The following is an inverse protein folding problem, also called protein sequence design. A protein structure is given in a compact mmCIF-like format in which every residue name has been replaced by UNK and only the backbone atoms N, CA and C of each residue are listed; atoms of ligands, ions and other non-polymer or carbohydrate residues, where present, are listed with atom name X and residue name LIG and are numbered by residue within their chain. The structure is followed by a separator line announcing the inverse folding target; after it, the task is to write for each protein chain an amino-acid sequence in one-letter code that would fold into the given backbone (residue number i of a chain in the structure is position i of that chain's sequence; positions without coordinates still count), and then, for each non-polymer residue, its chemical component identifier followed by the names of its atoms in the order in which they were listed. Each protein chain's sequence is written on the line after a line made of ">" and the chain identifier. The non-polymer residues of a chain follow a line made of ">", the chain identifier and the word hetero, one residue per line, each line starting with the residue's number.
data_IF_849292345057
#
_entry.id   IF_849292345057
#
_cell.length_a   1.000
_cell.length_b   1.000
_cell.length_c   1.000
_cell.angle_alpha   90.00
_cell.angle_beta   90.00
_cell.angle_gamma   90.00
#
_symmetry.space_group_name_H-M   'P 1'
#
loop_
_entity.id
_entity.type
_entity.pdbx_description
1 polymer ?
#
# COMPACT_ATOMS: atom_id res chain seq x y z
N UNK A 1 -27.11 15.67 8.85
CA UNK A 1 -26.01 15.20 8.03
C UNK A 1 -24.74 16.27 8.21
N UNK A 2 -24.01 14.86 8.50
CA UNK A 2 -22.63 15.36 8.80
C UNK A 2 -21.96 15.52 7.49
N UNK A 3 -21.06 16.90 7.20
CA UNK A 3 -20.99 17.78 5.92
C UNK A 3 -19.84 16.90 5.37
N UNK A 4 -18.98 15.95 6.31
CA UNK A 4 -17.95 15.05 5.84
C UNK A 4 -18.04 13.35 5.32
N UNK A 5 -18.87 12.79 4.44
CA UNK A 5 -18.83 11.61 4.48
C UNK A 5 -17.27 11.10 4.57
N UNK A 6 -17.14 10.05 5.09
CA UNK A 6 -15.73 9.24 5.23
C UNK A 6 -15.29 8.78 3.36
N UNK A 7 -16.15 8.49 3.11
CA UNK A 7 -16.06 7.99 1.80
C UNK A 7 -15.45 9.06 0.90
N UNK A 8 -15.61 10.23 1.04
CA UNK A 8 -15.95 11.51 0.18
C UNK A 8 -14.01 12.08 0.71
N UNK A 9 -13.88 11.73 2.05
CA UNK A 9 -12.19 12.01 2.67
C UNK A 9 -11.37 11.34 1.60
N UNK A 10 -11.82 9.80 2.22
CA UNK A 10 -11.57 8.74 1.52
C UNK A 10 -10.99 9.39 -0.15
N UNK A 11 -11.30 9.57 -0.92
CA UNK A 11 -11.66 9.52 -2.32
C UNK A 11 -10.31 10.95 -2.37
N UNK A 12 -10.65 11.99 -1.48
CA UNK A 12 -9.76 13.27 -1.69
C UNK A 12 -8.49 12.98 -1.20
N UNK A 13 -8.39 11.95 -0.36
CA UNK A 13 -6.96 11.50 0.08
C UNK A 13 -6.38 10.78 -1.10
N UNK A 14 -6.88 9.89 -1.78
CA UNK A 14 -6.61 9.26 -3.26
C UNK A 14 -5.88 9.97 -4.07
N UNK A 15 -6.83 10.41 -4.03
CA UNK A 15 -6.70 11.57 -5.29
C UNK A 15 -5.49 12.16 -5.39
N UNK A 16 -5.25 13.07 -4.46
CA UNK A 16 -4.13 13.96 -4.04
C UNK A 16 -2.80 13.00 -3.79
N UNK A 17 -2.67 11.66 -3.33
CA UNK A 17 -1.49 11.04 -3.64
C UNK A 17 -1.47 10.57 -5.07
N UNK A 18 -2.26 10.43 -5.73
CA UNK A 18 -2.19 10.06 -7.28
C UNK A 18 -1.67 10.94 -7.71
N UNK A 19 -1.99 11.91 -7.86
CA UNK A 19 -1.51 13.41 -8.38
C UNK A 19 -0.12 13.91 -7.65
N UNK A 20 0.01 13.23 -6.67
CA UNK A 20 1.35 13.88 -6.23
C UNK A 20 2.56 12.67 -6.83
N UNK A 21 2.23 11.15 -7.19
CA UNK A 21 2.55 10.33 -7.91
C UNK A 21 3.11 10.41 -8.81
N UNK A 22 1.97 10.82 -9.43
CA UNK A 22 1.79 11.56 -11.28
C UNK A 22 3.00 13.06 -11.24
N UNK A 23 2.94 13.59 -10.29
CA UNK A 23 4.29 14.62 -10.15
C UNK A 23 5.48 13.75 -10.13
N UNK A 24 5.40 12.97 -9.29
CA UNK A 24 7.04 12.76 -8.31
C UNK A 24 7.36 11.77 -10.14
N UNK A 25 6.26 11.20 -10.75
CA UNK A 25 7.04 9.83 -11.86
C UNK A 25 7.15 11.18 -12.99
N UNK A 26 6.83 12.02 -13.08
CA UNK A 26 6.90 13.15 -13.91
C UNK A 26 8.43 13.96 -13.75
N UNK A 27 8.47 14.40 -12.20
CA UNK A 27 9.96 14.57 -12.11
C UNK A 27 11.40 13.31 -12.28
N UNK A 28 10.67 12.35 -12.23
CA UNK A 28 11.77 11.15 -12.21
C UNK A 28 12.04 10.68 -13.63
N UNK A 29 11.01 11.39 -14.24
CA UNK A 29 11.16 11.26 -15.98
C UNK A 29 12.31 12.12 -16.43
N UNK A 30 12.07 13.28 -16.08
CA UNK A 30 13.25 14.59 -16.31
C UNK A 30 14.71 14.27 -15.93
N UNK A 31 14.35 13.68 -14.85
CA UNK A 31 15.97 13.03 -13.89
C UNK A 31 16.21 11.93 -14.94
N UNK A 32 15.95 10.71 -15.19
CA UNK A 32 15.88 10.26 -16.21
C UNK A 32 17.08 10.99 -17.64
N UNK A 33 15.98 11.58 -17.76
CA UNK A 33 16.19 12.41 -19.88
C UNK A 33 17.62 13.35 -18.96
N UNK A 34 17.81 14.03 -17.74
CA UNK A 34 19.26 14.13 -17.71
C UNK A 34 20.35 13.46 -17.36
N UNK A 35 20.11 12.36 -16.74
CA UNK A 35 21.02 10.97 -16.77
C UNK A 35 21.79 10.39 -18.15
N UNK A 36 20.21 10.49 -18.92
CA UNK A 36 20.71 9.76 -20.61
C UNK A 36 21.80 11.26 -21.17
N UNK A 37 21.97 12.23 -20.81
CA UNK A 37 22.52 13.32 -21.34
C UNK A 37 21.40 14.28 -22.03
N UNK A 38 20.18 14.02 -21.81
CA UNK A 38 19.17 15.69 -22.71
C UNK A 38 18.56 16.11 -21.37
N UNK A 39 18.71 17.27 -21.96
CA UNK A 39 17.94 18.62 -20.87
C UNK A 39 18.84 19.04 -19.44
N UNK A 40 18.24 19.74 -19.02
CA UNK A 40 19.20 20.46 -17.72
C UNK A 40 18.79 19.40 -16.73
N UNK A 41 19.53 19.80 -15.17
CA UNK A 41 19.40 19.14 -14.17
C UNK A 41 17.76 18.96 -13.59
N UNK A 42 17.22 17.96 -13.31
CA UNK A 42 16.48 18.06 -12.20
C UNK A 42 16.66 17.18 -11.36
N UNK A 43 16.23 17.58 -9.44
CA UNK A 43 16.39 16.50 -8.34
C UNK A 43 15.74 15.52 -9.15
N UNK A 44 16.27 14.57 -8.33
CA UNK A 44 15.88 12.72 -8.00
C UNK A 44 14.28 12.92 -7.36
N UNK A 45 12.91 12.34 -7.09
CA UNK A 45 12.45 12.72 -6.33
C UNK A 45 12.47 11.56 -5.28
N UNK A 46 12.99 11.53 -4.04
CA UNK A 46 13.37 10.45 -3.03
C UNK A 46 11.84 9.63 -2.97
N UNK A 47 10.10 10.59 -3.09
CA UNK A 47 9.27 9.37 -3.46
C UNK A 47 9.21 8.62 -4.47
N UNK A 48 9.74 8.40 -5.37
CA UNK A 48 10.09 7.27 -6.02
C UNK A 48 10.54 6.00 -5.48
N UNK A 49 11.27 6.04 -4.28
CA UNK A 49 11.71 4.63 -3.94
C UNK A 49 10.23 3.53 -2.88
N UNK A 50 9.32 4.34 -3.36
CA UNK A 50 8.21 3.82 -2.66
C UNK A 50 7.66 2.44 -3.07
N UNK A 51 8.27 2.33 -4.78
CA UNK A 51 8.04 1.40 -5.92
C UNK A 51 9.73 0.41 -5.72
N UNK A 52 10.24 0.48 -4.80
CA UNK A 52 11.55 -0.39 -4.29
C UNK A 52 11.28 -1.36 -3.34
N UNK A 53 9.99 -2.23 -3.02
CA UNK A 53 9.70 -2.31 -1.39
C UNK A 53 10.21 -3.51 -1.30
N UNK A 54 11.35 -4.42 -2.40
CA UNK A 54 12.43 -5.54 -2.28
C UNK A 54 13.52 -4.91 -1.63
N UNK A 55 14.17 -3.51 -2.02
CA UNK A 55 15.23 -3.10 -1.66
C UNK A 55 15.26 -2.58 -0.34
N UNK A 56 13.88 -2.24 0.24
CA UNK A 56 13.70 -1.16 1.67
C UNK A 56 13.12 -2.53 2.29
N UNK A 57 13.05 -3.86 1.92
CA UNK A 57 12.64 -4.99 2.93
C UNK A 57 14.35 -5.20 2.88
N UNK A 58 15.52 -5.22 2.46
CA UNK A 58 16.47 -5.83 2.59
C UNK A 58 17.46 -4.69 3.08
N UNK A 59 17.19 -3.37 3.13
CA UNK A 59 17.55 -2.14 3.98
C UNK A 59 16.57 -2.41 4.95
N UNK A 60 15.78 -2.55 5.85
CA UNK A 60 14.84 -3.28 6.94
C UNK A 60 15.97 -4.10 7.05
N UNK A 61 16.03 -5.19 6.98
CA UNK A 61 16.90 -6.21 7.68
C UNK A 61 18.44 -5.59 7.71
N UNK A 62 18.63 -5.00 7.06
CA UNK A 62 20.54 -4.27 7.03
C UNK A 62 20.70 -3.67 8.32
N UNK A 63 19.45 -2.82 8.64
CA UNK A 63 19.33 -1.83 9.72
C UNK A 63 19.17 -2.65 11.05
N UNK A 64 18.12 -3.59 11.18
CA UNK A 64 17.83 -4.57 12.51
C UNK A 64 19.03 -4.97 12.78
N UNK A 65 19.84 -5.36 11.82
CA UNK A 65 21.56 -6.15 12.16
C UNK A 65 22.55 -5.47 12.12
N UNK A 66 22.64 -3.78 11.61
CA UNK A 66 23.58 -3.39 11.82
C UNK A 66 23.34 -1.71 12.80
N UNK A 67 22.25 -1.48 12.48
CA UNK A 67 21.65 -0.33 13.22
C UNK A 67 22.28 0.96 12.07
N UNK A 68 22.75 0.33 10.93
CA UNK A 68 23.10 1.94 9.57
C UNK A 68 21.80 1.54 8.71
N UNK A 69 21.63 2.98 8.45
CA UNK A 69 20.13 3.23 7.45
C UNK A 69 20.96 2.83 6.43
N UNK A 70 19.79 2.53 5.52
CA UNK A 70 20.31 2.61 3.60
C UNK A 70 20.80 3.71 3.35
N UNK A 71 22.08 3.96 3.02
CA UNK A 71 22.69 5.70 1.95
C UNK A 71 21.97 5.64 0.80
N UNK A 72 21.63 4.20 0.11
CA UNK A 72 21.17 4.17 -1.39
C UNK A 72 19.41 4.71 -1.65
N UNK A 73 18.78 4.07 -1.00
CA UNK A 73 17.62 4.23 -0.95
C UNK A 73 16.91 4.50 0.55
N UNK A 74 17.43 5.62 1.21
CA UNK A 74 16.65 5.94 2.57
C UNK A 74 15.24 5.63 2.77
N UNK A 75 14.85 6.99 1.49
CA UNK A 75 13.56 7.05 1.52
C UNK A 75 12.57 5.82 1.51
N UNK A 76 13.10 4.67 0.55
CA UNK A 76 12.71 3.27 0.60
C UNK A 76 11.89 2.93 2.06
N UNK A 77 13.76 2.91 2.73
CA UNK A 77 13.34 2.38 3.93
C UNK A 77 12.54 3.08 5.20
N UNK A 78 12.35 4.41 4.86
CA UNK A 78 11.41 4.84 5.24
C UNK A 78 10.16 4.84 5.40
N UNK A 79 9.51 4.72 3.53
CA UNK A 79 8.54 4.63 3.67
C UNK A 79 7.79 3.28 4.10
N UNK A 80 8.66 2.08 4.13
CA UNK A 80 8.18 0.98 4.60
C UNK A 80 7.62 0.90 6.06
N UNK A 81 8.60 1.34 7.14
CA UNK A 81 8.47 2.01 7.99
C UNK A 81 7.28 1.95 8.36
N UNK A 82 7.00 3.45 7.72
CA UNK A 82 5.75 3.89 8.02
C UNK A 82 4.28 3.34 7.32
N UNK A 83 4.79 1.92 5.91
CA UNK A 83 3.50 1.23 6.44
C UNK A 83 3.35 0.01 7.06
N UNK A 84 4.58 -0.28 7.52
CA UNK A 84 4.29 -1.13 8.57
C UNK A 84 3.83 -0.22 10.16
N UNK A 85 4.29 0.52 10.76
CA UNK A 85 3.63 1.44 11.38
C UNK A 85 1.53 1.32 11.53
N UNK A 86 1.53 2.08 10.01
CA UNK A 86 0.62 2.50 9.59
C UNK A 86 -0.32 0.69 9.91
N UNK A 87 0.24 -0.63 9.77
CA UNK A 87 -0.45 -1.47 9.85
C UNK A 87 -0.71 -2.22 10.62
N UNK A 88 0.30 -1.74 11.75
CA UNK A 88 -0.26 -2.41 13.03
C UNK A 88 -0.86 -1.12 13.79
N UNK A 89 -0.96 -0.28 13.63
CA UNK A 89 -1.61 0.94 14.40
C UNK A 89 -2.97 0.82 13.98
N UNK A 90 -3.17 1.24 12.60
CA UNK A 90 -4.58 2.02 11.38
C UNK A 90 -4.92 0.92 10.76
N UNK A 91 -4.75 -0.31 11.07
CA UNK A 91 -5.18 -1.58 9.95
C UNK A 91 -4.44 -1.02 8.83
N UNK A 92 -4.74 -1.64 7.46
CA UNK A 92 -4.01 -1.55 6.18
C UNK A 92 -4.64 -0.18 6.14
N UNK A 93 -4.35 1.01 6.47
CA UNK A 93 -4.61 1.94 6.26
C UNK A 93 -4.24 2.73 5.21
N UNK A 94 -2.34 2.61 4.73
CA UNK A 94 -1.92 2.84 4.29
C UNK A 94 -2.27 1.79 2.57
N UNK A 95 -2.63 0.96 2.65
CA UNK A 95 -3.73 0.36 1.38
C UNK A 95 -4.92 0.93 0.84
N UNK A 96 -5.43 1.28 1.96
CA UNK A 96 -6.95 2.41 2.02
C UNK A 96 -6.72 3.70 1.52
N UNK A 97 -5.63 4.37 1.59
CA UNK A 97 -5.56 5.69 1.36
C UNK A 97 -4.66 6.29 0.60
N UNK A 98 -3.42 5.82 0.82
CA UNK A 98 -2.06 5.90 0.09
C UNK A 98 -2.06 5.56 -0.89
N UNK A 99 -1.94 3.71 -1.11
CA UNK A 99 -1.68 2.75 -2.61
C UNK A 99 -2.34 3.32 -3.35
N UNK A 100 -1.35 3.78 -4.63
CA UNK A 100 -2.45 4.22 -6.34
C UNK A 100 -3.25 2.95 -6.66
N UNK A 101 -2.15 1.54 -6.46
CA UNK A 101 -2.57 0.53 -6.66
C UNK A 101 -4.36 0.07 -6.32
N UNK A 102 -4.18 0.35 -5.23
CA UNK A 102 -5.36 0.37 -4.05
C UNK A 102 -6.84 1.35 -4.63
N UNK A 103 -6.03 2.29 -5.21
CA UNK A 103 -7.00 3.40 -6.08
C UNK A 103 -7.61 2.69 -7.12
N UNK A 104 -6.81 2.40 -8.04
CA UNK A 104 -6.77 1.51 -9.59
C UNK A 104 -7.51 0.84 -9.41
N UNK A 105 -7.21 -0.26 -8.53
CA UNK A 105 -8.21 -1.82 -8.52
C UNK A 105 -9.69 -1.04 -7.93
N UNK A 106 -9.74 -0.60 -7.22
CA UNK A 106 -11.38 -0.10 -6.47
C UNK A 106 -11.83 0.76 -7.34
N UNK A 107 -11.42 1.25 -8.66
CA UNK A 107 -12.18 1.87 -9.92
C UNK A 107 -12.37 1.15 -10.56
N UNK A 108 -11.59 0.10 -11.33
CA UNK A 108 -12.08 -0.76 -11.75
C UNK A 108 -13.10 -2.23 -11.30
N UNK A 109 -13.04 -2.08 -10.03
CA UNK A 109 -13.89 -2.95 -9.45
C UNK A 109 -15.28 -2.18 -9.35
N UNK A 110 -15.15 -0.92 -9.03
CA UNK A 110 -16.55 0.35 -9.45
C UNK A 110 -17.14 0.02 -11.16
N UNK A 111 -16.26 0.08 -12.07
CA UNK A 111 -17.07 -0.07 -13.23
C UNK A 111 -17.38 -1.38 -13.60
N UNK A 112 -16.38 -2.58 -13.11
CA UNK A 112 -17.55 -4.48 -13.36
C UNK A 112 -18.35 -4.04 -12.14
N UNK A 113 -18.53 -3.50 -11.21
CA UNK A 113 -20.24 -3.20 -11.18
C UNK A 113 -20.94 -2.17 -11.73
N UNK A 114 -20.64 -1.08 -12.14
CA UNK A 114 -21.84 -0.49 -13.30
C UNK A 114 -22.15 -1.63 -14.45
N UNK A 115 -21.09 -2.08 -14.98
CA UNK A 115 -21.27 -2.98 -16.31
C UNK A 115 -21.91 -4.00 -16.08
N UNK A 116 -22.40 -4.51 -14.66
CA UNK A 116 -23.21 -5.38 -14.45
C UNK A 116 -21.94 -7.39 -14.29
N UNK A 117 -20.85 -7.04 -14.76
CA UNK A 117 -20.52 -8.28 -14.58
C UNK A 117 -19.42 -8.98 -13.56
N UNK A 118 -19.49 -8.06 -12.26
CA UNK A 118 -18.60 -7.98 -11.41
C UNK A 118 -19.04 -9.07 -10.45
N UNK A 119 -18.43 -10.52 -10.69
CA UNK A 119 -18.34 -11.95 -10.36
C UNK A 119 -18.41 -11.75 -8.17
N UNK A 120 -18.77 -12.56 -7.78
CA UNK A 120 -19.05 -12.40 -6.19
C UNK A 120 -18.60 -14.16 -6.04
N UNK A 121 -17.35 -14.47 -5.98
CA UNK A 121 -17.06 -16.31 -5.73
C UNK A 121 -17.05 -16.38 -4.96
N UNK A 122 -17.60 -17.77 -4.42
CA UNK A 122 -18.12 -18.34 -3.03
C UNK A 122 -16.09 -18.49 -2.05
N UNK A 123 -17.20 -18.58 -0.78
CA UNK A 123 -15.96 -18.49 0.46
C UNK A 123 -14.93 -19.47 -0.23
N UNK A 124 -14.86 -20.77 -0.61
CA UNK A 124 -13.87 -21.75 -0.94
C UNK A 124 -13.02 -21.17 -2.07
N UNK A 125 -13.81 -20.24 -3.11
CA UNK A 125 -12.64 -20.21 -4.26
C UNK A 125 -12.16 -18.62 -3.42
N UNK A 126 -12.50 -17.77 -2.68
CA UNK A 126 -11.62 -16.54 -1.85
C UNK A 126 -11.13 -16.95 -1.40
N UNK A 127 -11.13 -18.06 -0.60
CA UNK A 127 -9.89 -18.37 -0.04
C UNK A 127 -8.53 -19.19 -0.76
N UNK A 128 -8.93 -19.70 -2.02
CA UNK A 128 -8.10 -20.29 -3.00
C UNK A 128 -7.68 -18.72 -3.96
N UNK A 129 -7.97 -17.98 -4.07
CA UNK A 129 -7.75 -16.83 -5.09
C UNK A 129 -6.74 -16.05 -4.07
N UNK A 130 -6.99 -16.25 -3.11
CA UNK A 130 -5.96 -15.51 -1.97
C UNK A 130 -4.83 -16.04 -1.40
N UNK A 131 -4.76 -17.25 -1.42
CA UNK A 131 -3.58 -18.05 -1.33
C UNK A 131 -2.24 -17.76 -1.94
N UNK A 132 -2.54 -17.52 -2.80
CA UNK A 132 -1.33 -17.60 -3.93
C UNK A 132 -0.07 -15.26 -3.56
N UNK A 133 -1.04 -15.14 -2.87
CA UNK A 133 -0.27 -13.22 -2.19
C UNK A 133 0.58 -14.18 -0.71
N UNK A 134 0.24 -15.17 -0.26
CA UNK A 134 0.92 -15.84 1.20
C UNK A 134 1.79 -16.52 0.60
N UNK A 135 2.14 -17.30 -0.42
CA UNK A 135 2.94 -18.45 -1.09
C UNK A 135 3.97 -17.00 -1.76
N UNK A 136 3.62 -15.94 -2.08
CA UNK A 136 4.38 -14.94 -2.52
C UNK A 136 5.62 -14.29 -1.57
N UNK A 137 4.61 -14.10 -0.54
CA UNK A 137 4.85 -13.50 0.49
C UNK A 137 6.03 -14.29 1.40
N UNK A 138 5.93 -15.87 1.74
CA UNK A 138 6.64 -16.45 1.95
C UNK A 138 8.00 -16.67 0.92
N UNK A 139 7.77 -17.02 -0.05
CA UNK A 139 8.98 -17.13 -1.02
C UNK A 139 9.46 -16.01 -1.04
N UNK A 140 9.20 -14.84 -1.00
CA UNK A 140 10.10 -13.36 -0.93
C UNK A 140 10.95 -13.37 0.39
N UNK A 141 10.20 -13.66 1.60
CA UNK A 141 10.71 -13.90 2.97
C UNK A 141 12.11 -14.95 2.85
N UNK A 142 11.72 -15.82 2.22
CA UNK A 142 12.43 -17.19 2.35
C UNK A 142 13.92 -16.83 1.59
N UNK A 143 13.94 -15.97 0.20
CA UNK A 143 14.52 -16.24 -0.34
C UNK A 143 15.45 -14.50 0.05
N UNK A 144 14.77 -13.71 0.29
CA UNK A 144 15.35 -12.05 0.99
C UNK A 144 15.87 -12.05 1.96
N UNK A 145 14.71 -12.90 2.95
CA UNK A 145 14.91 -12.39 4.63
C UNK A 145 15.75 -13.58 5.22
N UNK A 146 15.38 -14.42 4.95
CA UNK A 146 16.28 -16.01 5.06
C UNK A 146 17.47 -16.16 4.74
N UNK A 147 17.29 -16.60 3.21
CA UNK A 147 18.89 -17.20 2.83
C UNK A 147 19.91 -15.71 2.58
N UNK A 148 19.76 -14.41 2.31
CA UNK A 148 20.78 -13.81 2.42
C UNK A 148 21.16 -13.54 3.86
N UNK A 149 22.67 -14.05 3.48
CA UNK A 149 23.62 -12.80 4.64
C UNK A 149 23.63 -11.59 4.21
N UNK A 150 24.51 -11.03 5.78
CA UNK A 150 24.78 -9.73 5.75
C UNK A 150 25.86 -9.17 4.50
N UNK A 151 26.28 -9.96 3.96
CA UNK A 151 27.65 -9.54 2.69
C UNK A 151 26.85 -9.66 1.62
N UNK A 152 26.15 -10.41 1.71
CA UNK A 152 25.40 -10.64 0.06
C UNK A 152 24.07 -9.21 0.07
N UNK A 153 23.23 -8.82 0.89
CA UNK A 153 22.76 -7.81 1.16
C UNK A 153 23.53 -6.65 1.26
N UNK A 154 24.47 -6.28 1.80
CA UNK A 154 25.39 -5.04 1.24
C UNK A 154 25.72 -4.82 -0.34
N UNK A 155 26.38 -6.33 -0.28
CA UNK A 155 26.88 -6.10 -1.98
C UNK A 155 25.89 -5.78 -2.88
N UNK A 156 24.54 -6.23 -2.73
CA UNK A 156 22.97 -5.82 -3.54
C UNK A 156 22.72 -4.84 -3.25
N UNK A 157 22.50 -4.07 -1.98
CA UNK A 157 22.09 -2.78 -1.82
C UNK A 157 23.21 -1.67 -2.68
N UNK A 158 24.52 -2.10 -2.70
CA UNK A 158 25.60 -0.88 -3.16
C UNK A 158 25.54 -1.50 -4.86
N UNK A 159 25.02 -1.90 -4.99
CA UNK A 159 25.21 -2.98 -6.35
C UNK A 159 24.68 -1.66 -7.40
N UNK A 160 25.56 -1.31 -8.90
CA UNK A 160 24.62 0.21 -9.47
C UNK A 160 23.51 -0.38 -10.04
N UNK A 161 23.06 -1.39 -10.20
CA UNK A 161 21.81 -2.05 -10.45
C UNK A 161 20.44 -1.61 -9.53
N UNK A 162 21.04 -1.67 -8.13
CA UNK A 162 19.99 -1.37 -7.20
C UNK A 162 19.89 0.36 -7.03
N UNK A 163 21.22 1.04 -7.54
CA UNK A 163 21.02 2.56 -7.29
C UNK A 163 20.58 3.37 -8.77
N UNK A 164 20.09 2.72 -9.77
CA UNK A 164 19.13 2.71 -11.01
C UNK A 164 18.18 2.39 -10.60
N UNK A 165 17.61 1.49 -9.87
CA UNK A 165 15.94 0.65 -10.36
C UNK A 165 15.06 1.54 -9.72
N UNK A 166 14.84 2.48 -9.66
CA UNK A 166 13.67 3.60 -9.78
C UNK A 166 13.40 3.84 -11.65
N UNK A 167 14.59 4.18 -12.09
CA UNK A 167 14.71 4.70 -13.25
C UNK A 167 14.74 3.59 -14.54
N UNK A 168 15.17 2.03 -13.84
CA UNK A 168 14.45 0.97 -15.12
C UNK A 168 13.48 0.37 -14.72
N UNK A 169 13.08 1.09 -13.29
CA UNK A 169 11.34 0.31 -13.36
C UNK A 169 10.72 1.52 -14.17
N UNK A 170 11.03 2.64 -13.52
CA UNK A 170 10.33 4.27 -15.15
C UNK A 170 9.93 3.37 -16.17
N UNK A 171 11.20 2.97 -16.58
CA UNK A 171 11.17 2.48 -18.37
C UNK A 171 10.20 1.19 -18.46
N UNK A 172 10.41 0.31 -17.77
CA UNK A 172 9.75 -0.69 -17.66
C UNK A 172 8.08 -0.74 -17.90
N UNK A 173 7.61 0.58 -17.85
CA UNK A 173 6.45 1.28 -17.51
C UNK A 173 6.31 2.21 -18.72
N UNK A 174 7.34 2.74 -19.35
CA UNK A 174 7.60 3.57 -20.78
C UNK A 174 7.44 2.94 -21.87
N UNK A 175 8.11 1.81 -21.53
CA UNK A 175 8.69 0.91 -22.73
C UNK A 175 8.23 -0.47 -22.24
N UNK A 176 6.80 -0.63 -22.20
CA UNK A 176 6.30 -1.63 -21.94
C UNK A 176 6.64 -3.32 -22.91
N UNK A 177 7.06 -4.27 -22.26
CA UNK A 177 7.32 -4.82 -23.09
C UNK A 177 5.90 -6.28 -23.77
N UNK A 178 5.95 -7.13 -24.75
CA UNK A 178 4.57 -7.48 -25.00
C UNK A 178 3.68 -8.65 -23.54
N UNK A 179 4.88 -9.20 -22.61
CA UNK A 179 4.50 -9.87 -21.62
C UNK A 179 4.24 -8.73 -20.43
N UNK A 180 5.11 -7.65 -19.89
CA UNK A 180 4.79 -6.76 -19.43
C UNK A 180 2.83 -6.04 -19.47
N UNK A 181 2.50 -5.80 -20.91
CA UNK A 181 1.02 -5.38 -21.51
C UNK A 181 0.25 -6.58 -21.12
N UNK A 182 0.44 -7.97 -21.08
CA UNK A 182 -0.22 -9.20 -21.49
C UNK A 182 -0.33 -8.79 -19.22
N UNK A 183 0.66 -8.98 -18.93
CA UNK A 183 0.54 -9.25 -17.12
C UNK A 183 -0.65 -8.17 -16.65
N UNK A 184 -0.21 -6.69 -17.36
CA UNK A 184 -1.02 -5.81 -17.19
C UNK A 184 -2.91 -5.54 -17.37
N UNK A 185 -2.62 -6.21 -18.83
CA UNK A 185 -4.36 -6.16 -19.04
C UNK A 185 -5.08 -7.65 -18.33
N UNK A 186 -4.05 -8.28 -18.11
CA UNK A 186 -5.03 -9.79 -17.05
C UNK A 186 -5.39 -9.48 -15.54
N UNK A 187 -4.02 -8.82 -14.65
CA UNK A 187 -4.92 -8.01 -13.78
C UNK A 187 -5.83 -6.92 -13.87
N UNK A 188 -5.85 -6.29 -15.09
CA UNK A 188 -6.80 -4.88 -15.27
C UNK A 188 -8.08 -5.46 -15.12
N UNK A 189 -8.25 -6.66 -16.46
CA UNK A 189 -9.25 -7.52 -16.59
C UNK A 189 -9.83 -8.13 -15.46
N UNK A 190 -8.93 -9.20 -14.28
CA UNK A 190 -9.15 -9.77 -13.47
C UNK A 190 -9.65 -8.50 -12.01
N UNK A 191 -9.28 -7.57 -12.28
CA UNK A 191 -9.99 -6.52 -11.39
C UNK A 191 -11.58 -5.87 -11.32
N UNK A 192 -12.10 -5.77 -12.69
CA UNK A 192 -13.32 -5.53 -12.81
C UNK A 192 -14.09 -6.68 -13.17
N UNK A 193 -13.60 -7.75 -13.13
CA UNK A 193 -14.74 -8.68 -12.86
C UNK A 193 -14.50 -9.24 -11.18
N UNK A 194 -13.40 -9.34 -10.82
CA UNK A 194 -13.07 -9.72 -9.10
C UNK A 194 -12.46 -8.70 -8.62
N UNK A 195 -13.68 -7.83 -7.84
CA UNK A 195 -12.68 -6.55 -6.92
C UNK A 195 -11.67 -7.00 -6.39
N UNK A 196 -10.45 -6.17 -6.45
CA UNK A 196 -9.47 -6.21 -5.56
C UNK A 196 -8.45 -7.57 -6.05
N UNK A 197 -8.71 -7.83 -7.57
CA UNK A 197 -8.39 -8.96 -7.92
C UNK A 197 -6.84 -8.96 -7.16
N UNK A 198 -5.76 -8.18 -7.88
CA UNK A 198 -4.38 -7.76 -7.52
C UNK A 198 -4.48 -7.76 -5.88
N UNK A 199 -4.89 -7.32 -5.17
CA UNK A 199 -4.43 -6.83 -4.04
C UNK A 199 -5.08 -7.72 -2.87
N UNK A 200 -5.94 -8.55 -3.37
CA UNK A 200 -6.83 -10.00 -2.54
C UNK A 200 -5.97 -10.99 -2.51
N UNK A 201 -5.67 -11.21 -4.06
CA UNK A 201 -4.55 -12.47 -4.73
C UNK A 201 -3.46 -12.58 -4.72
N UNK A 202 -2.58 -11.42 -5.34
CA UNK A 202 -1.63 -11.30 -5.92
C UNK A 202 -0.71 -10.69 -5.14
N UNK A 203 -1.11 -9.60 -4.36
CA UNK A 203 -0.07 -8.54 -3.67
C UNK A 203 0.65 -9.35 -2.30
N UNK A 204 2.02 -9.51 -2.27
CA UNK A 204 2.38 -10.03 -1.16
C UNK A 204 3.07 -8.82 0.03
N UNK A 205 2.94 -7.67 -0.43
CA UNK A 205 2.83 -6.68 0.41
C UNK A 205 2.10 -5.99 1.13
N UNK A 206 0.43 -6.90 0.28
CA UNK A 206 -0.65 -6.41 0.56
C UNK A 206 -0.58 -7.60 1.58
N UNK A 207 -0.29 -8.94 1.41
CA UNK A 207 -0.15 -10.03 2.51
C UNK A 207 0.69 -9.68 3.93
N UNK A 208 1.90 -8.91 4.00
CA UNK A 208 2.32 -8.69 5.23
C UNK A 208 1.68 -7.41 5.80
N UNK A 209 1.14 -6.73 5.09
CA UNK A 209 0.75 -5.58 5.82
C UNK A 209 -1.08 -5.95 6.53
N UNK A 210 -1.40 -6.85 5.92
CA UNK A 210 -2.63 -7.52 5.93
C UNK A 210 -2.65 -8.85 7.57
N UNK A 211 -1.60 -8.89 7.84
CA UNK A 211 -0.98 -10.34 8.46
C UNK A 211 -0.76 -9.03 9.48
N UNK A 212 0.38 -7.73 9.73
CA UNK A 212 0.81 -7.15 10.79
C UNK A 212 -0.69 -6.07 11.25
N UNK A 213 -2.07 -5.98 10.24
CA UNK A 213 -2.99 -5.50 11.06
C UNK A 213 -3.90 -6.30 11.92
N UNK A 214 -3.44 -7.46 12.14
CA UNK A 214 -4.14 -8.52 13.10
C UNK A 214 -3.59 -8.16 14.57
N UNK A 215 -2.86 -6.82 14.55
CA UNK A 215 -2.43 -6.77 15.67
C UNK A 215 -2.79 -5.30 16.22
N UNK A 216 -3.45 -4.84 15.26
CA UNK A 216 -3.89 -2.98 15.13
C UNK A 216 -5.24 -2.94 16.17
N UNK A 217 -5.13 -1.72 17.14
CA UNK A 217 -6.01 -1.67 18.42
C UNK A 217 -6.98 -0.43 17.25
N UNK A 218 -6.91 -0.28 16.62
CA UNK A 218 -8.15 0.54 15.42
C UNK A 218 -9.19 -0.82 14.96
N UNK A 219 -10.48 -0.90 14.98
CA UNK A 219 -11.14 -1.47 14.20
C UNK A 219 -12.78 -1.24 14.35
N UNK A 220 -12.97 -1.68 12.88
CA UNK A 220 -14.51 -1.36 12.85
C UNK A 220 -15.44 -2.41 13.46
N UNK A 221 -16.05 -1.81 14.37
CA UNK A 221 -17.26 -2.47 15.16
C UNK A 221 -18.33 -2.16 14.98
N UNK A 222 -19.37 -3.12 15.56
CA UNK A 222 -20.99 -3.67 14.99
C UNK A 222 -21.52 -3.72 16.23
N UNK A 223 -22.62 -2.66 16.64
CA UNK A 223 -23.61 -3.10 17.57
C UNK A 223 -24.93 -4.39 16.84
N UNK A 224 -24.86 -5.16 17.58
CA UNK A 224 -25.59 -5.92 16.89
C UNK A 224 -27.26 -5.60 17.56
N UNK A 225 -27.43 -5.30 18.76
CA UNK A 225 -28.65 -4.65 19.04
C UNK A 225 -29.36 -3.61 18.21
N UNK A 226 -28.72 -2.73 17.32
CA UNK A 226 -28.57 -1.64 16.65
C UNK A 226 -29.00 -2.29 15.08
N UNK A 227 -28.67 -3.31 14.84
CA UNK A 227 -28.40 -3.47 13.32
C UNK A 227 -29.63 -4.30 12.93
N UNK A 228 -30.05 -3.67 11.79
CA UNK A 228 -31.46 -4.03 11.16
C UNK A 228 -31.26 -5.62 10.23
N UNK A 229 -29.94 -5.86 10.47
CA UNK A 229 -29.75 -6.95 9.03
C UNK A 229 -29.45 -6.34 7.37
N UNK A 230 -29.89 -5.38 7.29
CA UNK A 230 -29.91 -5.04 5.60
C UNK A 230 -28.71 -5.24 4.82
N UNK A 231 -27.74 -5.62 4.99
CA UNK A 231 -26.71 -6.09 4.07
C UNK A 231 -26.01 -4.94 3.60
N UNK A 232 -26.27 -3.64 3.52
CA UNK A 232 -25.66 -2.57 2.86
C UNK A 232 -23.75 -2.64 3.02
N UNK A 233 -24.08 -2.58 4.18
CA UNK A 233 -22.16 -2.40 4.45
C UNK A 233 -21.19 -3.34 4.22
N UNK A 234 -21.75 -4.69 3.44
CA UNK A 234 -21.57 -6.13 3.27
C UNK A 234 -21.23 -5.06 1.49
N UNK A 235 -21.52 -5.02 1.19
CA UNK A 235 -22.54 -4.30 -0.54
C UNK A 235 -21.02 -3.50 -0.54
N UNK A 236 -21.14 -2.36 0.31
CA UNK A 236 -20.41 -0.76 0.16
C UNK A 236 -18.81 -1.66 0.43
N UNK A 237 -18.11 -2.88 1.20
CA UNK A 237 -17.02 -3.15 1.46
C UNK A 237 -16.09 -3.38 0.22
N UNK A 238 -15.48 -2.87 0.03
CA UNK A 238 -14.20 -3.27 -1.65
C UNK A 238 -13.83 -4.83 -0.96
N UNK A 239 -13.54 -5.14 0.12
CA UNK A 239 -12.99 -6.35 0.39
C UNK A 239 -14.28 -7.19 0.52
N UNK A 240 -15.51 -6.86 0.35
CA UNK A 240 -16.68 -7.81 0.53
C UNK A 240 -16.44 -8.91 2.17
N UNK A 241 -16.05 -8.38 2.99
CA UNK A 241 -16.16 -9.00 4.32
C UNK A 241 -17.44 -8.86 4.69
N UNK A 242 -17.99 -10.54 5.13
CA UNK A 242 -19.36 -9.88 5.82
C UNK A 242 -19.64 -9.65 7.14
N UNK A 243 -19.71 -8.37 6.83
CA UNK A 243 -19.83 -7.69 8.32
C UNK A 243 -20.83 -7.84 9.04
N UNK A 244 -21.84 -7.83 8.60
CA UNK A 244 -23.14 -8.63 9.23
C UNK A 244 -22.95 -9.95 10.59
N UNK A 245 -22.23 -10.56 10.25
CA UNK A 245 -21.93 -12.11 11.08
C UNK A 245 -20.77 -11.46 11.84
N UNK A 246 -20.50 -10.33 12.33
CA UNK A 246 -19.00 -10.30 13.16
C UNK A 246 -19.54 -9.08 14.08
N UNK A 247 -18.71 -9.27 15.11
CA UNK A 247 -18.89 -7.99 16.03
C UNK A 247 -18.01 -7.07 16.10
N UNK A 248 -16.46 -7.41 15.83
CA UNK A 248 -15.46 -6.97 15.57
C UNK A 248 -14.68 -7.22 13.65
N UNK A 249 -14.22 -6.60 13.13
CA UNK A 249 -13.66 -6.32 12.24
C UNK A 249 -11.69 -6.25 12.14
N UNK A 250 -11.53 -7.44 12.67
CA UNK A 250 -10.28 -7.69 12.87
C UNK A 250 -9.11 -8.65 11.50
N UNK A 251 -10.23 -9.12 10.93
CA UNK A 251 -9.73 -9.45 9.54
C UNK A 251 -8.30 -9.10 8.98
N UNK A 252 -7.64 -9.99 8.35
CA UNK A 252 -6.23 -9.50 7.42
C UNK A 252 -6.72 -8.52 6.23
N UNK A 253 -7.98 -8.70 5.53
CA UNK A 253 -8.46 -8.55 4.76
C UNK A 253 -9.11 -7.10 4.50
N UNK A 254 -9.44 -6.32 6.05
CA UNK A 254 -9.74 -4.76 6.64
C UNK A 254 -9.06 -4.01 5.70
N UNK A 255 -9.13 -3.16 5.06
CA UNK A 255 -8.48 -1.91 4.61
C UNK A 255 -7.91 -0.69 5.73
N UNK A 256 -9.57 -0.41 6.19
CA UNK A 256 -9.94 0.24 7.21
C UNK A 256 -10.52 1.81 6.45
N UNK A 257 -10.91 1.08 5.45
CA UNK A 257 -11.53 2.24 4.60
C UNK A 257 -12.89 3.29 5.19
N UNK A 258 -13.60 2.65 5.90
CA UNK A 258 -14.72 2.94 6.66
C UNK A 258 -15.91 3.28 5.92
N UNK A 259 -15.86 2.91 4.73
CA UNK A 259 -17.24 3.18 3.66
C UNK A 259 -18.58 2.30 4.11
N UNK A 260 -17.98 1.17 5.34
CA UNK A 260 -19.10 0.42 5.38
C UNK A 260 -19.66 1.02 6.75
N UNK A 261 -19.24 1.94 7.63
CA UNK A 261 -19.80 2.54 8.14
C UNK A 261 -20.38 4.12 8.04
N UNK A 262 -20.09 4.31 6.66
CA UNK A 262 -20.94 5.77 6.18
C UNK A 262 -22.05 5.14 5.40
N UNK A 263 -22.27 3.95 4.72
CA UNK A 263 -23.22 2.66 4.18
C UNK A 263 -24.49 2.45 5.03
N UNK A 264 -24.27 2.25 6.67
CA UNK A 264 -24.69 2.01 7.43
C UNK A 264 -26.27 2.77 7.69
N UNK A 265 -27.41 2.25 7.15
CA UNK A 265 -28.51 3.61 7.45
C UNK A 265 -28.66 3.70 9.45
N UNK A 266 -28.47 2.08 9.96
CA UNK A 266 -28.88 2.46 11.44
C UNK A 266 -27.48 2.75 12.53
N UNK A 267 -26.84 3.69 11.73
CA UNK A 267 -25.75 3.55 12.04
C UNK A 267 -25.12 2.80 13.45
N UNK A 268 -25.08 1.37 13.56
CA UNK A 268 -24.57 0.42 14.20
C UNK A 268 -23.58 0.00 13.87
N UNK A 269 -22.66 0.80 12.98
CA UNK A 269 -21.26 0.28 13.18
C UNK A 269 -20.58 1.53 13.10
N UNK A 270 -19.61 1.77 13.81
CA UNK A 270 -18.13 2.26 14.35
C UNK A 270 -16.83 2.28 14.48
N UNK A 271 -15.77 2.74 14.37
CA UNK A 271 -14.62 2.59 14.05
C UNK A 271 -14.27 2.29 15.89
N UNK A 272 -13.24 1.67 16.60
CA UNK A 272 -13.06 1.55 17.76
C UNK A 272 -12.19 1.49 18.04
N UNK A 273 -11.17 1.82 19.06
CA UNK A 273 -9.81 1.90 19.33
C UNK A 273 -9.49 1.08 20.65
N UNK A 274 -8.39 0.19 20.52
CA UNK A 274 -8.50 -0.77 21.68
C UNK A 274 -9.33 -1.83 21.69
N UNK A 275 -8.71 -2.90 22.58
CA UNK A 275 -9.33 -4.54 22.64
C UNK A 275 -10.68 -4.29 23.80
N UNK A 276 -11.50 -5.75 23.82
CA UNK A 276 -12.49 -5.53 24.89
C UNK A 276 -13.68 -4.78 24.48
N UNK A 277 -14.71 -4.52 25.91
CA UNK A 277 -15.22 -3.68 26.42
C UNK A 277 -15.25 -2.42 26.64
N UNK A 278 -13.88 -1.54 27.03
CA UNK A 278 -13.46 -0.90 27.38
C UNK A 278 -12.92 -0.15 26.03
N UNK A 279 -13.03 -0.52 24.87
CA UNK A 279 -12.45 0.21 23.47
C UNK A 279 -13.15 1.99 23.30
N UNK A 280 -12.42 2.94 23.14
CA UNK A 280 -12.97 3.76 22.79
C UNK A 280 -13.44 4.31 21.40
N UNK A 281 -14.82 4.43 21.21
CA UNK A 281 -14.93 5.29 19.88
C UNK A 281 -14.46 6.01 19.41
N UNK A 282 -13.85 6.23 18.22
CA UNK A 282 -13.43 7.20 17.61
C UNK A 282 -13.71 7.90 16.41
N UNK A 283 -14.20 8.80 16.07
CA UNK A 283 -14.97 9.14 14.69
C UNK A 283 -14.05 8.61 13.43
N UNK A 284 -14.98 8.06 12.33
CA UNK A 284 -14.69 7.45 11.03
C UNK A 284 -13.51 7.56 10.09
N UNK A 285 -13.22 9.07 10.80
CA UNK A 285 -12.11 9.50 10.07
C UNK A 285 -11.18 9.41 10.73
N UNK A 286 -11.53 8.55 11.40
CA UNK A 286 -9.33 8.72 12.93
C UNK A 286 -8.84 7.36 12.29
N UNK A 287 -9.29 6.83 11.33
CA UNK A 287 -7.94 5.75 10.48
C UNK A 287 -7.05 6.52 9.42
N UNK A 288 -7.67 7.33 8.89
CA UNK A 288 -7.56 8.20 7.53
C UNK A 288 -6.59 9.44 8.36
N UNK A 289 -7.03 10.08 9.50
CA UNK A 289 -5.99 10.80 10.09
C UNK A 289 -4.94 10.37 11.14
N UNK A 290 -5.02 9.12 11.28
CA UNK A 290 -3.82 8.20 12.04
C UNK A 290 -3.23 7.92 11.01
N UNK A 291 -3.59 7.22 9.34
CA UNK A 291 -2.66 7.26 8.36
C UNK A 291 -1.48 8.11 8.35
N UNK A 292 -2.15 9.54 7.87
CA UNK A 292 -1.76 10.57 7.50
C UNK A 292 -0.45 11.17 8.42
N UNK A 293 -1.07 11.03 9.78
CA UNK A 293 -0.10 11.73 10.86
C UNK A 293 1.11 10.72 10.86
N UNK A 294 1.11 9.53 10.78
CA UNK A 294 2.07 8.37 10.93
C UNK A 294 2.90 8.79 9.88
N UNK A 295 2.13 8.97 8.60
CA UNK A 295 3.32 9.93 7.29
C UNK A 295 3.83 10.44 7.32
N UNK A 296 3.08 11.72 7.89
CA UNK A 296 4.12 12.77 8.62
C UNK A 296 5.24 13.05 9.15
N UNK A 297 4.74 12.01 10.55
CA UNK A 297 5.98 12.13 11.37
C UNK A 297 7.53 11.26 11.12
N UNK A 298 6.68 10.47 10.05
CA UNK A 298 7.82 9.37 9.65
C UNK A 298 8.71 10.16 8.37
N UNK A 299 7.68 10.91 7.46
CA UNK A 299 8.85 11.78 6.85
C UNK A 299 9.36 12.79 7.38
N UNK A 300 8.97 13.47 8.27
CA UNK A 300 9.30 14.32 9.05
C UNK A 300 10.75 14.18 10.06
N UNK A 301 10.70 13.13 10.23
CA UNK A 301 11.98 12.65 11.42
C UNK A 301 12.77 11.41 10.35
N UNK A 302 12.53 11.64 9.09
CA UNK A 302 13.50 11.19 7.71
C UNK A 302 14.30 11.92 7.11
N UNK A 303 13.48 13.37 7.45
CA UNK A 303 14.39 14.45 6.83
C UNK A 303 14.98 15.27 7.61
N UNK A 304 14.16 15.35 9.10
CA UNK A 304 15.14 15.92 10.36
C UNK A 304 16.79 14.76 10.38
N UNK A 305 16.48 13.92 10.18
CA UNK A 305 17.97 12.64 10.91
C UNK A 305 18.55 12.94 9.59
N UNK A 306 18.34 12.67 8.14
CA UNK A 306 19.37 13.14 7.12
C UNK A 306 19.16 11.95 6.40
N UNK A 307 17.59 10.95 6.57
CA UNK A 307 17.45 9.99 5.94
C UNK A 307 16.24 10.01 5.26
N UNK A 308 16.17 11.02 4.36
CA UNK A 308 15.17 11.17 2.68
C UNK A 308 15.71 11.70 1.83
N UNK A 309 16.57 11.60 1.32
CA UNK A 309 17.66 11.99 0.41
C UNK A 309 18.72 11.10 0.06
N UNK A 310 18.98 10.30 -1.05
CA UNK A 310 20.34 9.79 -1.20
C UNK A 310 21.56 9.85 -1.06
N UNK A 311 22.35 9.77 -0.45
CA UNK A 311 23.85 9.92 -0.21
C UNK A 311 24.72 9.63 -1.73
N UNK A 312 24.06 9.29 -2.64
CA UNK A 312 24.73 8.97 -3.99
C UNK A 312 24.63 10.10 -5.14
N UNK A 313 26.02 10.48 -5.14
CA UNK A 313 26.39 12.00 -6.71
C UNK A 313 25.41 11.60 -7.48
N UNK A 314 25.05 12.57 -8.45
CA UNK A 314 24.17 12.62 -9.35
C UNK A 314 25.26 12.15 -10.45
N UNK A 315 26.19 12.55 -10.23
CA UNK A 315 27.24 11.93 -11.91
C UNK A 315 27.20 10.53 -11.42
N UNK A 316 27.71 9.67 -10.46
CA UNK A 316 27.72 8.31 -10.17
C UNK A 316 26.47 7.67 -10.75
N UNK A 317 25.29 7.96 -10.52
CA UNK A 317 24.08 7.33 -11.32
C UNK A 317 24.25 7.92 -12.73
N UNK A 318 24.68 9.21 -13.18
CA UNK A 318 24.86 8.84 -14.54
C UNK A 318 25.66 7.95 -15.41
N UNK A 319 26.88 7.52 -15.13
CA UNK A 319 27.67 6.75 -14.87
C UNK A 319 27.27 5.47 -14.71
N UNK A 320 26.19 4.84 -14.04
CA UNK A 320 25.78 3.42 -14.01
C UNK A 320 24.73 3.50 -14.65
N UNK A 321 23.79 4.55 -15.72
CA UNK A 321 23.03 4.57 -17.06
C UNK A 321 23.56 4.20 -18.34
N UNK A 322 24.92 4.91 -18.60
CA UNK A 322 25.84 4.52 -19.66
C UNK A 322 26.58 3.77 -19.37
#
# INVERSE_FOLDING_TARGET
>A
MHPFSSARLRRLIQLGFVLFLCWAAWRLYGYAQWAAGHGGFIPRPAAAEAFLPLSALLGLKRFLLTGHYDPIHPAGLTILLVALCTAILCRRGFCGYLCPVGWLSGLLARLGTRLGVSCRPGKRLEWLLSAPKYVLLAAILYSFVLSMNLQSIEWFLKSPYNAVADIKMLHYFLDPGTLTLGVIAVMALGSIFLPGFWCRGFCPYGALLGLLSLLSPMAVSRDPAACSGCGRCAESCPSRIPIGKRKRLSGPECVGCTECVSACPSRCLGVRFGYGAGALRIPAWGIAAGTLLILLIGYAAAVFTGHWETELPPDMIRMFLN
#
